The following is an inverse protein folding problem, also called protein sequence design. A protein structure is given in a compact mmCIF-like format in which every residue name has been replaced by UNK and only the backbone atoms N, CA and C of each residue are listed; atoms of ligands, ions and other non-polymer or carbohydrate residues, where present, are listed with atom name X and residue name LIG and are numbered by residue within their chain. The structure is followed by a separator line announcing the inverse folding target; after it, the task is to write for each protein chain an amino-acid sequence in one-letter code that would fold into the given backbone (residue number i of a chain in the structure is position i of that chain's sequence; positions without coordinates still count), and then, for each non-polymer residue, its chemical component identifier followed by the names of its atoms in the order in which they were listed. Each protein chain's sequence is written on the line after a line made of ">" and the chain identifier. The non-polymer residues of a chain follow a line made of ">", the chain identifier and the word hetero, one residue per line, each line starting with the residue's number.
data_IF_221300698674
#
_entry.id   IF_221300698674
#
_cell.length_a   1.000
_cell.length_b   1.000
_cell.length_c   1.000
_cell.angle_alpha   90.00
_cell.angle_beta   90.00
_cell.angle_gamma   90.00
#
_symmetry.space_group_name_H-M   'P 1'
#
loop_
_entity.id
_entity.type
_entity.pdbx_description
1 polymer ?
#
# COMPACT_ATOMS: atom_id res chain seq x y z
N UNK A 1 51.96 -13.17 -33.00
CA UNK A 1 51.26 -13.26 -34.12
C UNK A 1 49.70 -13.91 -34.03
N UNK A 2 48.74 -13.67 -34.07
CA UNK A 2 47.95 -14.57 -34.14
C UNK A 2 46.80 -14.47 -33.14
N UNK A 3 46.08 -13.97 -32.42
CA UNK A 3 44.74 -13.95 -31.60
C UNK A 3 43.68 -13.94 -32.28
N UNK A 4 42.81 -14.75 -32.78
CA UNK A 4 41.20 -14.81 -33.33
C UNK A 4 40.40 -13.88 -32.23
N UNK A 5 39.55 -12.95 -32.06
CA UNK A 5 38.64 -12.97 -31.22
C UNK A 5 37.46 -13.79 -31.74
N UNK A 6 37.03 -14.57 -30.48
CA UNK A 6 35.86 -15.61 -30.65
C UNK A 6 34.07 -14.68 -30.64
N UNK A 7 34.00 -14.59 -31.79
CA UNK A 7 32.55 -14.48 -32.52
C UNK A 7 31.55 -14.76 -31.22
N UNK A 8 31.27 -13.91 -30.45
CA UNK A 8 29.97 -14.58 -28.98
C UNK A 8 28.57 -14.69 -30.22
N UNK A 9 28.08 -15.86 -29.98
CA UNK A 9 26.53 -16.38 -30.56
C UNK A 9 25.90 -15.69 -30.44
N UNK A 10 25.30 -14.89 -31.25
CA UNK A 10 23.93 -13.66 -31.43
C UNK A 10 22.86 -14.60 -31.09
N UNK A 11 22.51 -14.77 -29.63
CA UNK A 11 21.43 -15.90 -29.25
C UNK A 11 20.27 -15.48 -30.13
N UNK A 12 19.36 -16.76 -30.33
CA UNK A 12 17.70 -16.20 -30.78
C UNK A 12 17.11 -15.02 -30.16
N UNK A 13 16.71 -14.09 -30.82
CA UNK A 13 15.81 -13.10 -29.99
C UNK A 13 14.30 -13.72 -29.47
N UNK A 14 14.34 -13.20 -27.93
CA UNK A 14 13.44 -13.89 -26.61
C UNK A 14 11.89 -13.87 -27.88
N UNK A 15 10.87 -14.93 -27.54
CA UNK A 15 10.06 -15.08 -28.61
C UNK A 15 8.93 -14.19 -27.37
N UNK A 16 8.58 -12.99 -28.07
CA UNK A 16 7.93 -11.84 -27.61
C UNK A 16 8.20 -10.53 -27.77
N UNK A 17 8.90 -10.08 -28.49
CA UNK A 17 9.48 -8.75 -29.54
C UNK A 17 8.93 -8.74 -30.92
N UNK A 18 8.20 -10.30 -30.98
CA UNK A 18 7.40 -9.96 -32.41
C UNK A 18 6.09 -9.20 -32.65
N UNK A 19 5.85 -8.07 -31.66
CA UNK A 19 4.48 -7.29 -31.95
C UNK A 19 5.17 -6.13 -31.83
N UNK A 20 6.57 -5.59 -31.77
CA UNK A 20 6.62 -4.17 -32.49
C UNK A 20 6.68 -3.53 -33.57
N UNK A 21 5.97 -4.42 -34.47
CA UNK A 21 5.80 -3.82 -36.05
C UNK A 21 4.51 -3.95 -36.11
N UNK A 22 3.96 -2.60 -35.42
CA UNK A 22 3.04 -2.25 -35.61
C UNK A 22 3.67 -0.48 -35.79
N UNK A 23 4.53 0.08 -36.17
CA UNK A 23 4.64 1.33 -36.77
C UNK A 23 4.34 1.48 -38.12
N UNK A 24 2.51 1.55 -37.97
CA UNK A 24 1.98 2.46 -38.93
C UNK A 24 2.69 4.18 -39.17
N UNK A 25 3.37 4.50 -40.40
CA UNK A 25 3.66 5.24 -40.16
C UNK A 25 2.93 7.10 -39.61
N UNK A 26 1.63 6.45 -39.66
CA UNK A 26 0.90 7.13 -39.55
C UNK A 26 0.59 7.89 -38.00
N UNK A 27 1.66 8.09 -37.04
CA UNK A 27 1.12 8.01 -35.45
C UNK A 27 0.85 9.67 -35.10
N UNK A 28 0.39 10.38 -36.21
CA UNK A 28 -0.20 12.05 -35.86
C UNK A 28 -1.43 12.15 -35.91
N UNK A 29 -2.37 11.00 -35.57
CA UNK A 29 -3.69 11.85 -34.75
C UNK A 29 -3.44 12.28 -33.47
N UNK A 30 -3.88 13.55 -33.94
CA UNK A 30 -3.66 14.02 -32.33
C UNK A 30 -4.48 13.34 -31.27
N UNK A 31 -5.89 13.07 -31.80
CA UNK A 31 -6.85 12.54 -30.62
C UNK A 31 -6.43 11.58 -30.37
N UNK A 32 -6.30 10.15 -30.95
CA UNK A 32 -5.16 9.52 -30.52
C UNK A 32 -4.57 9.88 -29.44
N UNK A 33 -3.40 10.59 -29.37
CA UNK A 33 -2.73 10.98 -28.50
C UNK A 33 -3.21 11.66 -27.19
N UNK A 34 -4.27 12.18 -27.61
CA UNK A 34 -4.94 13.09 -26.29
C UNK A 34 -6.05 12.21 -25.75
N UNK A 35 -6.67 10.70 -25.99
CA UNK A 35 -7.07 10.09 -25.46
C UNK A 35 -6.60 9.48 -24.54
N UNK A 36 -4.92 8.94 -25.47
CA UNK A 36 -4.24 7.94 -24.26
C UNK A 36 -4.28 9.15 -23.01
N UNK A 37 -3.35 10.16 -23.35
CA UNK A 37 -3.38 11.42 -22.25
C UNK A 37 -4.48 11.34 -21.24
N UNK A 38 -5.51 11.37 -21.49
CA UNK A 38 -6.23 11.14 -20.75
C UNK A 38 -6.44 9.87 -19.95
N UNK A 39 -6.40 9.08 -20.20
CA UNK A 39 -6.32 7.81 -19.72
C UNK A 39 -5.30 7.46 -18.80
N UNK A 40 -4.35 7.93 -19.24
CA UNK A 40 -2.82 7.70 -18.53
C UNK A 40 -2.73 8.80 -16.99
N UNK A 41 -3.37 10.07 -17.41
CA UNK A 41 -4.31 10.80 -16.41
C UNK A 41 -4.92 10.12 -15.24
N UNK A 42 -5.47 9.40 -15.88
CA UNK A 42 -6.87 8.83 -14.96
C UNK A 42 -5.81 7.77 -13.78
N UNK A 43 -4.99 7.10 -14.64
CA UNK A 43 -4.61 5.77 -14.08
C UNK A 43 -3.40 6.52 -12.77
N UNK A 44 -2.88 7.57 -13.08
CA UNK A 44 -2.08 8.08 -12.22
C UNK A 44 -2.77 8.53 -11.10
N UNK A 45 -4.03 9.44 -11.33
CA UNK A 45 -5.46 9.50 -10.10
C UNK A 45 -5.77 8.78 -9.40
N UNK A 46 -5.55 7.13 -10.06
CA UNK A 46 -6.27 6.26 -9.37
C UNK A 46 -5.06 5.49 -8.35
N UNK A 47 -3.71 5.84 -9.38
CA UNK A 47 -2.70 5.10 -8.15
C UNK A 47 -2.12 6.16 -6.94
N UNK A 48 -2.55 7.22 -7.13
CA UNK A 48 -2.44 8.13 -6.02
C UNK A 48 -3.31 8.02 -5.15
N UNK A 49 -4.70 7.94 -5.62
CA UNK A 49 -5.47 7.96 -4.33
C UNK A 49 -6.20 6.17 -3.66
N UNK A 50 -5.05 5.06 -4.36
CA UNK A 50 -4.85 4.18 -3.42
C UNK A 50 -3.96 4.53 -2.54
N UNK A 51 -2.60 4.69 -2.95
CA UNK A 51 -1.75 5.29 -2.03
C UNK A 51 -1.59 6.28 -1.10
N UNK A 52 -2.77 7.09 -1.44
CA UNK A 52 -3.26 7.78 -0.02
C UNK A 52 -4.37 6.79 0.91
N UNK A 53 -4.84 6.19 0.26
CA UNK A 53 -5.16 5.25 1.65
C UNK A 53 -4.94 4.12 2.19
N UNK A 54 -3.62 3.72 1.48
CA UNK A 54 -2.79 3.05 2.14
C UNK A 54 -2.10 3.96 3.09
N UNK A 55 -1.70 5.27 2.90
CA UNK A 55 -1.04 5.97 3.94
C UNK A 55 -2.39 6.31 5.72
N UNK A 56 -3.49 6.35 5.20
CA UNK A 56 -4.69 6.77 6.21
C UNK A 56 -5.20 5.12 6.72
N UNK A 57 -4.73 4.01 6.33
CA UNK A 57 -4.88 2.86 7.00
C UNK A 57 -3.90 2.33 7.48
N UNK A 58 -2.49 3.24 7.28
CA UNK A 58 -0.81 3.42 7.90
C UNK A 58 -1.29 4.10 9.01
N UNK A 59 -1.71 5.08 9.40
CA UNK A 59 -2.02 5.95 10.59
C UNK A 59 -2.75 5.32 11.59
N UNK A 60 -3.70 5.04 10.87
CA UNK A 60 -4.23 3.68 12.25
C UNK A 60 -3.88 2.97 13.05
N UNK A 61 -3.07 1.70 12.15
CA UNK A 61 -2.10 0.81 12.68
C UNK A 61 -1.04 1.35 14.32
N UNK A 62 -1.14 0.72 15.23
CA UNK A 62 0.19 0.50 16.42
C UNK A 62 1.12 0.32 15.43
N UNK A 63 2.24 1.17 15.56
CA UNK A 63 3.66 1.66 15.23
C UNK A 63 4.10 2.59 15.87
N UNK A 64 5.34 2.41 15.56
CA UNK A 64 6.58 3.20 16.52
C UNK A 64 6.77 4.72 15.42
N UNK A 65 6.74 5.63 15.74
CA UNK A 65 6.71 6.92 14.90
C UNK A 65 7.91 6.83 13.55
N UNK A 66 8.18 7.00 12.44
CA UNK A 66 8.77 6.98 11.31
C UNK A 66 9.04 5.82 11.17
N UNK A 67 8.43 4.40 11.49
CA UNK A 67 8.10 3.02 11.31
C UNK A 67 8.02 2.60 9.69
N UNK A 68 8.57 2.08 8.63
CA UNK A 68 8.57 2.08 7.29
C UNK A 68 7.88 0.52 7.46
N UNK A 69 6.09 0.51 6.98
CA UNK A 69 5.46 -0.56 6.34
C UNK A 69 5.93 -0.54 4.94
N UNK A 70 5.82 -2.06 4.54
CA UNK A 70 5.23 -2.20 3.01
C UNK A 70 3.70 -2.51 2.81
N UNK A 71 2.94 -2.25 1.79
CA UNK A 71 2.04 -2.85 1.23
C UNK A 71 0.99 -3.72 2.19
N UNK A 72 2.03 -4.77 1.59
CA UNK A 72 1.82 -6.24 1.81
C UNK A 72 1.26 -6.21 3.91
N UNK A 73 2.41 -5.73 4.52
CA UNK A 73 2.64 -5.67 5.85
C UNK A 73 1.25 -4.44 6.57
N UNK A 74 1.03 -3.44 5.75
CA UNK A 74 -0.45 -2.82 5.95
C UNK A 74 -1.64 -3.62 5.97
N UNK A 75 -1.34 -4.21 4.73
CA UNK A 75 -2.71 -5.36 4.72
C UNK A 75 -3.12 -6.15 6.02
N UNK A 76 -1.81 -7.19 5.85
CA UNK A 76 -2.07 -7.80 7.24
C UNK A 76 -2.33 -7.19 8.50
N UNK A 77 -1.11 -6.58 9.07
CA UNK A 77 -1.79 -5.61 10.42
C UNK A 77 -2.72 -5.17 10.24
N UNK A 78 -3.38 -4.49 9.57
CA UNK A 78 -4.82 -3.86 8.85
C UNK A 78 -5.74 -5.43 9.53
N UNK A 79 -6.01 -6.37 8.99
CA UNK A 79 -6.22 -7.54 8.88
C UNK A 79 -6.32 -8.10 10.22
N UNK A 80 -5.09 -8.50 10.79
CA UNK A 80 -4.99 -8.89 12.25
C UNK A 80 -6.14 -7.86 13.37
N UNK A 81 -6.21 -6.52 13.24
CA UNK A 81 -6.44 -5.43 13.81
C UNK A 81 -8.13 -5.64 13.73
N UNK A 82 -8.35 -5.69 12.70
CA UNK A 82 -9.63 -5.78 12.73
C UNK A 82 -10.27 -7.25 13.66
N UNK A 83 -10.09 -8.62 13.44
CA UNK A 83 -10.01 -9.74 13.95
C UNK A 83 -10.01 -9.83 15.20
N UNK A 84 -8.64 -8.67 15.72
CA UNK A 84 -8.59 -8.63 17.24
C UNK A 84 -10.09 -7.64 17.72
N UNK A 85 -10.07 -6.36 16.80
CA UNK A 85 -11.28 -5.40 17.68
C UNK A 85 -12.34 -6.24 17.76
N UNK A 86 -13.08 -7.29 16.63
CA UNK A 86 -14.13 -8.50 16.84
C UNK A 86 -14.26 -9.21 17.77
N UNK A 87 -12.81 -9.44 18.23
CA UNK A 87 -12.91 -10.65 18.95
C UNK A 87 -13.02 -9.95 20.68
N UNK A 88 -12.65 -8.63 20.47
CA UNK A 88 -12.79 -7.91 21.83
C UNK A 88 -13.95 -7.60 22.41
N UNK A 89 -14.57 -6.79 21.56
CA UNK A 89 -16.32 -6.28 20.96
C UNK A 89 -17.35 -7.92 21.33
N UNK A 90 -16.74 -8.81 20.39
CA UNK A 90 -17.96 -10.23 21.61
C UNK A 90 -17.58 -10.07 22.84
N UNK A 91 -16.15 -10.33 23.26
CA UNK A 91 -15.95 -10.20 24.79
C UNK A 91 -16.83 -9.22 25.70
N UNK A 92 -17.07 -8.23 25.41
CA UNK A 92 -17.95 -7.11 25.93
C UNK A 92 -19.29 -7.62 26.39
N UNK A 93 -19.40 -8.00 24.98
CA UNK A 93 -21.14 -8.02 24.84
C UNK A 93 -21.63 -9.34 25.55
N UNK A 94 -20.58 -10.92 25.48
CA UNK A 94 -21.12 -11.49 26.40
C UNK A 94 -20.46 -11.14 28.08
N UNK A 95 -19.85 -10.29 28.17
CA UNK A 95 -20.03 -9.52 29.34
C UNK A 95 -20.69 -8.84 30.00
N UNK A 96 -21.59 -7.79 28.99
CA UNK A 96 -22.48 -7.13 29.25
C UNK A 96 -24.05 -7.74 30.19
N UNK A 97 -24.31 -8.69 29.28
CA UNK A 97 -25.44 -9.84 29.53
C UNK A 97 -24.99 -10.13 30.87
N UNK A 98 -23.94 -10.77 31.19
CA UNK A 98 -23.59 -11.33 32.75
C UNK A 98 -22.79 -10.25 33.45
N UNK A 99 -23.92 -9.30 34.28
CA UNK A 99 -23.36 -7.77 35.11
C UNK A 99 -21.53 -8.29 35.83
N UNK A 100 -20.82 -8.32 35.16
CA UNK A 100 -19.51 -8.67 35.96
C UNK A 100 -18.86 -8.09 35.21
N UNK A 101 -17.68 -7.12 36.18
CA UNK A 101 -16.73 -6.11 36.42
C UNK A 101 -15.84 -6.09 35.08
N UNK A 102 -15.65 -4.91 34.52
CA UNK A 102 -15.03 -4.65 33.31
C UNK A 102 -13.41 -5.45 33.74
N UNK A 103 -13.44 -5.79 32.64
CA UNK A 103 -11.56 -6.35 32.63
C UNK A 103 -10.89 -5.34 32.60
N UNK A 104 -9.31 -5.48 33.44
CA UNK A 104 -8.52 -4.03 33.77
C UNK A 104 -8.26 -4.61 31.89
N UNK A 105 -8.07 -4.10 31.10
CA UNK A 105 -7.37 -3.93 29.64
C UNK A 105 -6.46 -3.34 30.04
N UNK A 106 -5.23 -4.08 29.98
CA UNK A 106 -3.72 -4.03 29.87
C UNK A 106 -3.73 -3.58 27.92
N UNK A 107 -4.34 -2.18 28.07
CA UNK A 107 -4.19 -1.27 27.06
C UNK A 107 -2.69 -0.77 26.88
N UNK A 108 -1.65 -1.16 27.28
CA UNK A 108 -0.38 -0.79 27.04
C UNK A 108 0.29 -0.20 26.15
N UNK A 109 -0.23 -0.40 24.52
CA UNK A 109 0.28 -0.25 23.55
C UNK A 109 -0.53 0.29 22.44
N UNK A 110 -2.08 0.50 22.95
CA UNK A 110 -2.50 0.68 21.66
C UNK A 110 -3.46 2.25 22.19
N UNK A 111 -3.13 2.99 23.40
CA UNK A 111 -4.20 4.24 23.99
C UNK A 111 -2.69 4.86 24.14
N UNK A 112 -1.68 4.44 24.59
CA UNK A 112 -0.01 5.15 24.93
C UNK A 112 0.01 6.64 23.60
N UNK A 113 -0.65 6.57 22.56
CA UNK A 113 -0.56 7.27 21.08
C UNK A 113 -1.61 8.40 20.91
N UNK A 114 -2.52 8.13 21.89
CA UNK A 114 -3.64 9.22 20.82
C UNK A 114 -3.09 10.16 22.44
N UNK A 115 -2.99 9.67 24.13
CA UNK A 115 -2.93 10.75 24.71
C UNK A 115 -1.54 11.54 24.99
N UNK A 116 -0.62 11.61 24.38
CA UNK A 116 0.82 12.55 23.83
C UNK A 116 -0.17 13.75 23.18
N UNK A 117 -0.50 13.18 22.04
CA UNK A 117 -0.65 14.74 21.03
C UNK A 117 -2.02 15.74 21.29
N UNK A 118 -2.57 15.65 22.41
CA UNK A 118 -3.25 16.31 22.82
C UNK A 118 -3.06 17.05 24.13
N UNK A 119 -1.44 16.83 24.10
CA UNK A 119 -0.84 17.79 25.90
C UNK A 119 0.17 18.39 25.21
N UNK A 120 0.62 18.54 23.55
CA UNK A 120 1.38 19.28 22.89
C UNK A 120 0.69 20.83 22.73
N UNK A 121 -0.18 20.98 22.70
CA UNK A 121 -1.04 21.95 22.13
C UNK A 121 -1.30 23.55 23.45
N UNK A 122 -0.96 23.36 24.39
CA UNK A 122 -1.10 24.04 25.79
C UNK A 122 -0.17 24.82 26.31
N UNK A 123 0.93 23.98 26.16
CA UNK A 123 2.05 25.11 26.55
C UNK A 123 3.45 25.32 25.29
N UNK A 124 3.09 26.69 24.68
CA UNK A 124 3.87 26.62 23.88
C UNK A 124 3.47 27.98 23.30
#
# INVERSE_FOLDING_TARGET
>A
MGSVPRLGLLGPPPPGLANLTSLSPNSSDPDRRLRRQIANCNERRRMQSINAGFQSLRALLPRKEGEKLSKAAILQHTADLIQQLQNERSRYIDNEEVGGKKPKIEGSFIFSNIQEHLNEKEIG
#
